data_IF_741709575005
#
_entry.id   IF_741709575005
#
_cell.length_a   1.000
_cell.length_b   1.000
_cell.length_c   1.000
_cell.angle_alpha   90.00
_cell.angle_beta   90.00
_cell.angle_gamma   90.00
#
_symmetry.space_group_name_H-M   'P 1'
#
loop_
_entity.id
_entity.type
_entity.pdbx_description
1 polymer ?
#
# COMPACT_ATOMS: atom_id res chain seq x y z
N UNK A 1 -1.08 38.78 11.37
CA UNK A 1 -0.65 38.85 9.88
C UNK A 1 -0.68 37.73 9.15
N UNK A 2 -1.69 37.45 7.83
CA UNK A 2 -2.25 36.25 7.07
C UNK A 2 -0.44 35.87 6.21
N UNK A 3 0.01 34.95 6.14
CA UNK A 3 0.83 34.53 4.68
C UNK A 3 0.11 34.89 3.59
N UNK A 4 1.02 35.44 2.84
CA UNK A 4 0.79 35.63 1.27
C UNK A 4 1.71 34.71 0.18
N UNK A 5 1.20 33.74 -0.69
CA UNK A 5 2.11 33.30 -1.59
C UNK A 5 0.98 33.69 -3.10
N UNK A 6 2.20 34.53 -3.41
CA UNK A 6 1.73 34.78 -5.18
C UNK A 6 0.40 35.59 -5.36
N UNK A 7 0.33 36.64 -4.33
CA UNK A 7 -0.84 37.44 -4.25
C UNK A 7 -2.12 36.87 -3.56
N UNK A 8 -2.05 35.41 -3.33
CA UNK A 8 -3.33 35.23 -2.50
C UNK A 8 -3.04 34.54 -1.01
N UNK A 9 -3.98 35.16 0.01
CA UNK A 9 -3.72 35.11 1.10
C UNK A 9 -4.32 33.56 1.17
N UNK A 10 -3.16 32.98 2.27
CA UNK A 10 -3.73 31.59 2.84
C UNK A 10 -3.55 31.87 4.07
N UNK A 11 -4.97 31.18 5.19
CA UNK A 11 -4.57 30.43 6.27
C UNK A 11 -3.39 29.47 6.95
N UNK A 12 -2.48 29.73 7.31
CA UNK A 12 -1.40 28.87 7.93
C UNK A 12 -2.01 27.87 9.19
N UNK A 13 -2.22 26.89 8.74
CA UNK A 13 -2.35 25.99 9.94
C UNK A 13 -1.54 24.83 9.75
N UNK A 14 -0.03 25.26 10.26
CA UNK A 14 1.16 23.80 10.45
C UNK A 14 0.53 22.61 11.05
N UNK A 15 1.40 21.78 11.15
CA UNK A 15 0.59 20.43 11.96
C UNK A 15 1.78 20.57 12.83
N UNK A 16 1.08 20.54 14.11
CA UNK A 16 2.30 20.65 15.27
C UNK A 16 2.71 19.26 15.37
N UNK A 17 4.16 19.40 15.35
CA UNK A 17 4.86 18.20 15.69
C UNK A 17 5.24 18.25 17.22
N UNK A 18 5.80 17.73 18.15
CA UNK A 18 6.23 16.83 19.31
C UNK A 18 7.17 17.40 19.39
N UNK A 19 8.27 18.46 19.31
CA UNK A 19 9.69 18.61 19.46
C UNK A 19 10.05 18.20 20.96
N UNK A 20 11.59 17.96 21.23
CA UNK A 20 12.44 18.45 22.61
C UNK A 20 13.33 19.50 21.92
N UNK A 21 13.17 20.69 23.07
CA UNK A 21 14.37 22.03 22.84
C UNK A 21 15.96 21.22 23.12
N UNK A 22 16.42 21.43 22.20
CA UNK A 22 18.30 21.18 22.23
C UNK A 22 18.69 22.32 22.91
N UNK A 23 20.17 21.99 23.96
CA UNK A 23 20.86 22.79 23.82
C UNK A 23 21.25 24.08 23.07
N UNK A 24 21.37 25.06 23.33
CA UNK A 24 21.94 25.82 22.23
C UNK A 24 23.26 25.04 21.89
N UNK A 25 23.56 25.02 20.92
CA UNK A 25 24.35 24.40 20.07
C UNK A 25 25.70 24.92 19.64
N UNK A 26 24.96 26.31 19.71
CA UNK A 26 26.31 27.53 19.44
C UNK A 26 25.77 28.78 18.82
N UNK A 27 26.55 29.94 18.19
CA UNK A 27 25.94 30.91 18.16
C UNK A 27 26.25 31.32 16.33
N UNK A 28 25.30 31.23 15.28
CA UNK A 28 26.27 31.19 14.04
C UNK A 28 25.90 32.76 13.50
N UNK A 29 26.29 33.71 13.28
CA UNK A 29 26.49 34.95 12.50
C UNK A 29 25.40 35.84 13.64
N UNK A 30 25.62 35.63 14.77
CA UNK A 30 24.97 36.15 16.07
C UNK A 30 23.63 35.38 16.43
N UNK A 31 23.55 34.52 15.90
CA UNK A 31 22.02 34.42 15.83
C UNK A 31 22.25 32.07 16.80
N UNK A 32 21.46 32.24 17.56
CA UNK A 32 21.61 30.58 17.97
C UNK A 32 21.23 30.11 17.26
N UNK A 33 22.01 28.89 17.31
CA UNK A 33 21.69 27.73 16.79
C UNK A 33 21.44 26.46 17.62
N UNK A 34 19.97 26.05 17.05
CA UNK A 34 19.24 24.99 18.20
C UNK A 34 19.31 23.62 17.62
N UNK A 35 19.20 22.56 17.93
CA UNK A 35 18.55 21.21 16.99
C UNK A 35 17.14 20.87 17.74
N UNK A 36 16.33 20.59 17.34
CA UNK A 36 14.95 20.42 17.47
C UNK A 36 14.65 19.08 17.38
N UNK A 37 14.64 17.86 18.08
CA UNK A 37 15.08 16.91 17.81
C UNK A 37 13.44 16.08 18.02
N UNK A 38 12.71 15.29 16.92
CA UNK A 38 11.38 14.87 17.18
C UNK A 38 11.89 13.72 18.37
N UNK A 39 10.28 13.95 19.44
CA UNK A 39 10.18 13.44 20.73
C UNK A 39 10.14 11.79 20.49
N UNK A 40 10.01 11.68 19.23
CA UNK A 40 9.52 10.04 18.82
C UNK A 40 9.99 9.96 17.48
N UNK A 41 10.96 9.09 17.76
CA UNK A 41 12.10 9.07 16.46
C UNK A 41 11.24 8.07 15.39
N UNK A 42 11.30 8.59 14.21
CA UNK A 42 10.82 7.81 13.22
C UNK A 42 11.08 6.93 13.12
N UNK A 43 10.58 5.83 12.82
CA UNK A 43 10.23 4.32 12.52
C UNK A 43 10.57 4.36 10.90
N UNK A 44 11.55 4.17 10.09
CA UNK A 44 11.77 4.26 8.85
C UNK A 44 11.74 2.37 8.94
N UNK A 45 10.61 2.44 7.25
CA UNK A 45 10.71 1.50 6.52
C UNK A 45 12.04 0.79 5.90
N UNK A 46 12.03 -0.49 5.98
CA UNK A 46 13.36 -1.07 4.75
C UNK A 46 12.86 -0.92 3.51
N UNK A 47 13.79 -0.67 2.80
CA UNK A 47 13.76 -0.42 0.98
C UNK A 47 13.42 -1.52 0.79
N UNK A 48 13.88 -2.95 1.39
CA UNK A 48 13.43 -3.91 0.57
C UNK A 48 12.26 -5.20 1.36
N UNK A 49 11.73 -5.84 1.33
CA UNK A 49 10.65 -6.48 1.74
C UNK A 49 11.13 -7.56 2.13
N UNK A 50 11.02 -7.88 3.78
CA UNK A 50 11.74 -9.16 4.43
C UNK A 50 11.41 -10.17 3.57
N UNK A 51 12.16 -11.48 3.80
CA UNK A 51 11.80 -12.47 3.06
C UNK A 51 11.89 -13.73 3.67
N UNK A 52 10.57 -14.87 3.89
CA UNK A 52 10.95 -15.96 4.94
C UNK A 52 10.52 -17.46 4.02
N UNK A 53 11.37 -17.99 4.11
CA UNK A 53 11.43 -19.19 3.20
C UNK A 53 11.01 -19.08 1.23
N UNK A 54 11.47 -18.11 1.06
CA UNK A 54 11.22 -17.93 -0.65
C UNK A 54 9.99 -16.85 -0.81
N UNK A 55 9.13 -16.59 0.37
CA UNK A 55 8.14 -15.91 0.64
C UNK A 55 8.02 -14.27 1.32
N UNK A 56 8.35 -13.16 0.36
CA UNK A 56 8.31 -12.48 0.66
C UNK A 56 6.99 -11.31 1.85
N UNK A 57 7.71 -11.08 3.28
CA UNK A 57 6.67 -10.75 4.17
C UNK A 57 6.53 -9.19 3.65
N UNK A 58 5.55 -9.04 3.24
CA UNK A 58 4.51 -7.34 2.51
C UNK A 58 3.81 -7.47 3.79
N UNK A 59 3.77 -7.10 4.97
CA UNK A 59 2.41 -6.30 5.86
C UNK A 59 1.74 -5.52 4.91
N UNK A 60 0.43 -6.14 4.35
CA UNK A 60 0.04 -4.99 3.46
C UNK A 60 -0.59 -3.87 4.66
N UNK A 61 -0.27 -2.67 3.91
CA UNK A 61 -1.05 -1.54 4.28
C UNK A 61 -2.47 -1.94 5.20
N UNK A 62 -2.18 -1.13 6.29
CA UNK A 62 -3.61 -1.64 7.67
C UNK A 62 -4.62 -0.71 6.90
N UNK A 63 -5.13 -0.91 5.38
CA UNK A 63 -6.30 -0.62 5.02
C UNK A 63 -6.99 -1.47 6.23
N UNK A 64 -8.15 -1.34 6.83
CA UNK A 64 -8.91 -2.03 7.66
C UNK A 64 -9.80 -2.80 6.61
N UNK A 65 -9.50 -3.87 6.58
CA UNK A 65 -9.89 -5.21 5.87
C UNK A 65 -11.10 -4.85 6.45
N UNK A 66 -12.22 -4.34 5.98
CA UNK A 66 -13.28 -4.30 6.13
C UNK A 66 -14.38 -5.90 6.12
N UNK A 67 -14.65 -5.90 7.33
CA UNK A 67 -14.70 -7.66 7.35
C UNK A 67 -16.21 -7.97 6.69
N UNK A 68 -15.29 -8.92 5.88
CA UNK A 68 -16.34 -9.52 4.80
C UNK A 68 -17.55 -9.81 5.58
N UNK A 69 -18.99 -10.41 5.67
CA UNK A 69 -19.62 -10.63 6.10
C UNK A 69 -19.37 -12.17 6.09
N UNK A 70 -19.57 -13.03 6.57
CA UNK A 70 -19.63 -14.32 6.58
C UNK A 70 -20.09 -15.09 5.13
N UNK A 71 -21.58 -14.24 4.65
CA UNK A 71 -22.37 -14.87 3.29
C UNK A 71 -21.70 -14.13 2.14
N UNK A 72 -21.24 -12.88 2.20
CA UNK A 72 -20.34 -12.63 1.20
C UNK A 72 -19.04 -13.41 0.62
N UNK A 73 -18.22 -13.56 2.21
CA UNK A 73 -17.30 -14.87 1.73
C UNK A 73 -17.92 -16.11 1.36
N UNK A 74 -18.65 -16.54 1.66
CA UNK A 74 -19.24 -18.02 1.47
C UNK A 74 -19.41 -17.88 -0.20
N UNK A 75 -19.94 -16.60 -0.80
CA UNK A 75 -20.30 -16.24 -2.47
C UNK A 75 -19.55 -16.47 -2.72
N UNK A 76 -18.43 -15.83 -2.46
CA UNK A 76 -17.35 -15.81 -3.53
C UNK A 76 -16.38 -16.88 -3.61
N UNK A 77 -16.09 -17.34 -2.84
CA UNK A 77 -15.68 -19.13 -2.72
C UNK A 77 -15.85 -20.10 -3.88
N UNK A 78 -17.45 -19.82 -3.58
CA UNK A 78 -18.51 -20.72 -4.61
C UNK A 78 -17.99 -20.10 -5.68
N UNK A 79 -18.02 -19.20 -6.12
CA UNK A 79 -18.19 -18.56 -7.17
C UNK A 79 -16.79 -18.76 -7.99
N UNK A 80 -15.76 -18.21 -7.45
CA UNK A 80 -14.40 -19.19 -7.52
C UNK A 80 -13.98 -20.46 -7.76
N UNK A 81 -14.84 -20.83 -7.06
CA UNK A 81 -14.84 -22.61 -7.43
C UNK A 81 -15.50 -23.59 -8.39
N UNK A 82 -16.46 -22.64 -9.08
CA UNK A 82 -17.29 -22.58 -9.73
C UNK A 82 -16.47 -22.39 -10.96
N UNK A 83 -15.94 -21.11 -11.09
CA UNK A 83 -15.05 -20.37 -12.28
C UNK A 83 -13.87 -21.43 -12.63
N UNK A 84 -13.08 -21.85 -11.42
CA UNK A 84 -12.07 -23.04 -11.43
C UNK A 84 -12.21 -24.30 -12.03
N UNK A 85 -13.74 -24.73 -11.67
CA UNK A 85 -14.20 -26.09 -12.51
C UNK A 85 -14.51 -25.75 -14.02
N UNK A 86 -15.35 -24.42 -14.52
CA UNK A 86 -15.55 -24.70 -15.91
C UNK A 86 -14.06 -24.03 -16.58
N UNK A 87 -13.33 -23.52 -16.08
CA UNK A 87 -11.82 -23.12 -17.09
C UNK A 87 -11.01 -24.32 -17.23
N UNK A 88 -11.50 -25.05 -15.84
CA UNK A 88 -10.44 -26.80 -16.04
C UNK A 88 -11.60 -27.34 -17.16
N UNK A 89 -12.70 -27.54 -17.44
CA UNK A 89 -13.66 -28.14 -18.08
C UNK A 89 -13.50 -27.80 -19.71
N UNK A 90 -13.42 -26.47 -19.91
CA UNK A 90 -12.74 -25.59 -21.16
C UNK A 90 -11.77 -26.28 -21.35
N UNK A 91 -10.85 -26.26 -20.90
CA UNK A 91 -10.12 -26.33 -21.12
C UNK A 91 -9.29 -27.57 -21.93
N UNK A 92 -9.79 -28.88 -20.92
CA UNK A 92 -9.73 -30.09 -21.47
C UNK A 92 -10.88 -30.04 -22.58
N UNK A 93 -11.61 -29.71 -22.99
CA UNK A 93 -12.37 -30.07 -23.94
C UNK A 93 -11.61 -29.41 -25.35
N UNK A 94 -11.04 -28.16 -25.30
CA UNK A 94 -10.21 -27.37 -26.18
C UNK A 94 -9.49 -28.18 -26.18
N UNK A 95 -8.36 -28.85 -25.23
CA UNK A 95 -7.64 -29.81 -25.85
C UNK A 95 -7.93 -31.37 -26.67
N UNK A 96 -8.96 -31.87 -26.34
CA UNK A 96 -9.83 -32.82 -26.88
C UNK A 96 -10.19 -32.91 -28.03
N UNK A 97 -10.61 -31.28 -28.52
CA UNK A 97 -10.63 -30.96 -30.14
C UNK A 97 -9.60 -30.83 -30.56
N UNK A 98 -8.55 -30.13 -30.10
CA UNK A 98 -7.28 -30.20 -31.11
C UNK A 98 -6.70 -31.29 -31.09
N UNK A 99 -6.88 -32.55 -30.28
CA UNK A 99 -6.56 -33.76 -30.74
C UNK A 99 -7.26 -34.68 -31.80
N UNK A 100 -8.77 -34.50 -31.81
CA UNK A 100 -9.26 -34.70 -32.79
C UNK A 100 -9.55 -34.17 -34.38
N UNK A 101 -8.46 -32.73 -34.50
CA UNK A 101 -8.29 -31.69 -35.43
C UNK A 101 -9.48 -30.93 -35.53
N UNK A 102 -10.76 -30.68 -34.79
CA UNK A 102 -11.21 -30.12 -34.51
C UNK A 102 -10.79 -28.36 -34.05
N UNK A 103 -9.99 -28.17 -35.07
CA UNK A 103 -9.34 -26.93 -34.98
C UNK A 103 -10.88 -25.61 -34.78
N UNK A 104 -10.40 -24.91 -33.55
CA UNK A 104 -10.79 -23.59 -33.36
C UNK A 104 -10.46 -22.55 -34.43
N UNK A 105 -10.36 -22.43 -35.75
CA UNK A 105 -9.69 -21.60 -36.23
C UNK A 105 -10.58 -21.80 -37.88
N UNK A 106 -12.19 -21.71 -37.21
CA UNK A 106 -13.10 -21.19 -38.32
C UNK A 106 -14.04 -19.83 -37.83
N UNK A 107 -13.15 -18.83 -38.51
CA UNK A 107 -13.78 -17.41 -38.35
C UNK A 107 -13.82 -16.78 -36.56
#
# INVERSE_FOLDING_TARGET
MKLSYRGVSYDYNPPVVETTQGQTAGKYRGQDWRFRNLKKAPVLQPTKNLVYRGVSYQRGDTQSVAEQSVQQQSRSLFYNREQARRNRQQSMLNRTAEEVGLNAQTI
#
